data_IF_424810281028
#
_entry.id   IF_424810281028
#
_cell.length_a   1.000
_cell.length_b   1.000
_cell.length_c   1.000
_cell.angle_alpha   90.00
_cell.angle_beta   90.00
_cell.angle_gamma   90.00
#
_symmetry.space_group_name_H-M   'P 1'
#
loop_
_entity.id
_entity.type
_entity.pdbx_description
1 polymer ?
#
# COMPACT_ATOMS: atom_id res chain seq x y z
N UNK A 1 -4.20 19.20 -1.86
CA UNK A 1 -4.96 17.96 -2.82
C UNK A 1 -6.44 17.41 -2.80
N UNK A 2 -6.86 17.24 -3.52
CA UNK A 2 -8.29 16.51 -3.52
C UNK A 2 -8.72 15.49 -3.32
N UNK A 3 -9.34 14.61 -3.15
CA UNK A 3 -9.95 13.35 -2.69
C UNK A 3 -10.02 12.71 -4.60
N UNK A 4 -10.25 13.36 -5.12
CA UNK A 4 -10.47 12.78 -6.27
C UNK A 4 -8.59 12.56 -6.56
N UNK A 5 -7.86 13.79 -6.77
CA UNK A 5 -6.30 12.93 -7.00
C UNK A 5 -5.87 11.79 -6.25
N UNK A 6 -6.20 11.89 -5.31
CA UNK A 6 -5.43 10.76 -4.36
C UNK A 6 -6.51 9.55 -4.83
N UNK A 7 -7.49 9.32 -4.99
CA UNK A 7 -8.41 8.24 -5.72
C UNK A 7 -8.28 8.10 -7.02
N UNK A 8 -7.32 8.83 -8.45
CA UNK A 8 -6.40 8.90 -9.20
C UNK A 8 -5.29 8.02 -8.70
N UNK A 9 -4.55 8.44 -8.28
CA UNK A 9 -3.33 7.79 -7.57
C UNK A 9 -3.36 6.21 -7.38
N UNK A 10 -4.36 6.10 -6.29
CA UNK A 10 -4.67 4.97 -5.87
C UNK A 10 -4.90 3.73 -7.04
N UNK A 11 -5.78 4.31 -8.02
CA UNK A 11 -6.20 3.56 -9.01
C UNK A 11 -5.53 3.47 -10.03
N UNK A 12 -4.34 4.22 -10.25
CA UNK A 12 -3.12 3.90 -11.16
C UNK A 12 -2.21 2.85 -10.61
N UNK A 13 -2.07 3.04 -9.13
CA UNK A 13 -1.08 2.02 -8.78
C UNK A 13 -1.84 0.71 -8.94
N UNK A 14 -3.00 0.59 -8.44
CA UNK A 14 -3.98 -0.56 -8.31
C UNK A 14 -4.18 -1.39 -9.64
N UNK A 15 -3.61 -0.58 -10.99
CA UNK A 15 -3.84 -1.39 -12.46
C UNK A 15 -2.49 -1.53 -12.59
N UNK A 16 -1.52 -0.84 -11.67
CA UNK A 16 0.16 -0.67 -12.46
C UNK A 16 0.86 -1.41 -11.71
N UNK A 17 1.55 -0.88 -10.70
CA UNK A 17 3.12 -1.62 -10.41
C UNK A 17 2.70 -2.38 -9.05
N UNK A 18 1.40 -1.81 -8.20
CA UNK A 18 0.68 -2.61 -7.36
C UNK A 18 -0.56 -3.49 -7.35
N UNK A 19 -0.40 -3.94 -9.15
CA UNK A 19 -1.80 -4.94 -9.30
C UNK A 19 -1.32 -5.88 -8.85
N UNK A 20 -2.66 -6.89 -8.27
CA UNK A 20 -2.60 -8.31 -7.32
C UNK A 20 -2.34 -8.04 -5.93
N UNK A 21 -2.14 -7.30 -5.56
CA UNK A 21 -1.42 -6.48 -4.22
C UNK A 21 -2.43 -5.55 -4.01
N UNK A 22 -2.67 -4.43 -4.68
CA UNK A 22 -3.83 -3.19 -4.32
C UNK A 22 -4.77 -3.58 -4.69
N UNK A 23 -5.75 -3.13 -4.13
CA UNK A 23 -7.41 -2.87 -5.31
C UNK A 23 -7.69 -1.37 -5.18
N UNK A 24 -8.75 -0.93 -5.97
CA UNK A 24 -9.37 0.19 -5.79
C UNK A 24 -10.97 -0.31 -6.22
N UNK A 25 -11.78 0.53 -5.32
CA UNK A 25 -13.35 0.54 -5.68
C UNK A 25 -14.29 1.78 -5.74
N UNK A 26 -14.65 2.10 -6.53
CA UNK A 26 -15.75 3.20 -6.33
C UNK A 26 -16.74 2.58 -6.19
N UNK A 27 -17.55 1.28 -5.66
CA UNK A 27 -18.99 0.46 -5.46
C UNK A 27 -19.11 1.01 -4.18
N UNK A 28 -20.38 0.56 -3.98
CA UNK A 28 -20.67 1.24 -2.35
C UNK A 28 -20.80 -0.48 -1.89
N UNK A 29 -19.70 -1.10 -1.38
CA UNK A 29 -19.47 -2.14 -1.25
C UNK A 29 -19.25 -2.50 0.15
N UNK A 30 -19.45 -3.60 0.97
CA UNK A 30 -19.38 -3.67 2.33
C UNK A 30 -17.91 -4.92 2.94
N UNK A 31 -17.61 -4.95 4.20
CA UNK A 31 -16.30 -5.96 4.24
C UNK A 31 -16.32 -7.33 3.65
N UNK A 32 -17.98 -7.83 3.66
CA UNK A 32 -18.66 -9.00 3.03
C UNK A 32 -18.16 -9.69 2.18
N UNK A 33 -18.47 -8.31 0.94
CA UNK A 33 -17.82 -8.07 -0.55
C UNK A 33 -16.29 -8.83 -0.66
N UNK A 34 -15.61 -8.70 0.19
CA UNK A 34 -13.93 -8.96 -0.18
C UNK A 34 -13.26 -10.40 0.40
N UNK A 35 -14.91 -11.11 0.95
CA UNK A 35 -14.03 -12.50 1.76
C UNK A 35 -13.56 -13.23 0.16
N UNK A 36 -12.41 -13.79 0.43
CA UNK A 36 -11.14 -14.32 -0.24
C UNK A 36 -10.57 -13.64 -1.01
N UNK A 37 -10.98 -12.19 -1.10
CA UNK A 37 -10.22 -11.16 -1.81
C UNK A 37 -8.84 -11.57 -1.66
N UNK A 38 -7.75 -11.99 -2.58
CA UNK A 38 -6.39 -12.16 -2.20
C UNK A 38 -5.58 -10.82 -2.12
N UNK A 39 -5.80 -9.92 -2.71
CA UNK A 39 -5.08 -8.48 -2.65
C UNK A 39 -5.38 -8.00 -0.67
N UNK A 40 -4.05 -7.50 -0.84
CA UNK A 40 -3.33 -7.20 0.28
C UNK A 40 -4.30 -5.58 1.03
N UNK A 41 -5.28 -4.94 0.52
CA UNK A 41 -6.00 -4.01 0.38
C UNK A 41 -6.82 -3.58 -0.49
N UNK A 42 -8.09 -2.90 -0.21
CA UNK A 42 -8.64 -2.89 -1.60
C UNK A 42 -8.87 -1.26 -1.01
N UNK A 43 -8.65 -0.32 -1.58
CA UNK A 43 -9.33 1.35 -1.39
C UNK A 43 -10.45 1.51 -1.91
N UNK A 44 -11.34 2.09 -0.94
CA UNK A 44 -12.78 2.55 -1.61
C UNK A 44 -12.84 3.88 -1.41
N UNK A 45 -12.71 4.13 -2.65
CA UNK A 45 -12.94 5.77 -3.11
C UNK A 45 -13.63 6.38 -2.99
N UNK A 46 -14.95 6.00 -2.61
CA UNK A 46 -16.29 6.62 -1.72
C UNK A 46 -15.93 7.21 -0.39
N UNK A 47 -14.98 6.71 0.13
CA UNK A 47 -15.09 6.64 1.59
C UNK A 47 -13.08 7.38 1.72
N UNK A 48 -12.86 8.07 0.50
CA UNK A 48 -11.50 8.66 0.51
C UNK A 48 -11.96 10.17 1.19
N UNK A 49 -11.23 10.96 1.91
CA UNK A 49 -12.29 12.65 2.44
C UNK A 49 -10.79 12.59 2.55
N UNK A 50 -10.71 14.40 2.30
CA UNK A 50 -9.53 15.26 2.78
C UNK A 50 -10.21 16.41 3.68
N UNK A 51 -10.18 16.98 4.87
CA UNK A 51 -10.34 16.55 5.68
C UNK A 51 -9.48 18.20 6.08
N UNK A 52 -10.25 19.33 7.24
CA UNK A 52 -9.07 20.10 7.96
C UNK A 52 -8.09 21.04 6.38
N UNK A 53 -8.91 21.42 5.73
CA UNK A 53 -7.99 22.65 5.00
C UNK A 53 -6.84 22.00 4.62
N UNK A 54 -7.23 20.83 4.11
CA UNK A 54 -6.55 19.51 3.48
C UNK A 54 -4.97 19.61 3.75
N UNK A 55 -5.26 19.63 4.95
CA UNK A 55 -4.07 18.74 6.37
C UNK A 55 -4.26 16.96 6.66
N UNK A 56 -5.43 17.31 6.59
CA UNK A 56 -6.22 15.67 7.00
C UNK A 56 -6.49 14.88 6.03
N UNK A 57 -5.60 13.67 5.32
CA UNK A 57 -6.44 12.75 4.27
C UNK A 57 -7.04 11.69 5.14
N UNK A 58 -8.58 10.94 4.63
CA UNK A 58 -8.58 10.15 5.30
C UNK A 58 -9.50 8.51 4.28
N UNK A 59 -8.35 7.70 4.18
CA UNK A 59 -8.64 6.86 3.08
C UNK A 59 -9.38 5.79 4.29
N UNK A 60 -9.83 4.64 3.45
CA UNK A 60 -10.15 3.55 3.76
C UNK A 60 -10.18 2.19 2.44
N UNK A 61 -9.37 1.44 3.35
CA UNK A 61 -9.36 0.18 2.90
C UNK A 61 -9.56 -1.19 3.36
N UNK A 62 -10.44 -1.85 2.15
CA UNK A 62 -10.81 -3.69 2.82
C UNK A 62 -9.68 -4.19 2.79
N UNK A 63 -10.15 -5.36 2.94
CA UNK A 63 -9.30 -6.96 3.63
C UNK A 63 -9.64 -7.78 4.40
N UNK A 64 -9.05 -9.18 3.60
CA UNK A 64 -9.74 -10.46 4.33
C UNK A 64 -8.30 -10.52 4.78
N UNK A 65 -8.66 -10.31 6.43
CA UNK A 65 -7.48 -10.64 6.77
C UNK A 65 -6.35 -11.56 7.08
N UNK A 66 -7.05 -12.98 7.12
CA UNK A 66 -6.67 -14.39 7.22
C UNK A 66 -5.78 -14.79 5.27
N UNK A 67 -6.90 -14.32 4.97
CA UNK A 67 -6.69 -14.54 3.36
C UNK A 67 -5.48 -13.59 2.36
N UNK A 68 -5.64 -12.57 2.20
CA UNK A 68 -5.03 -11.73 2.05
C UNK A 68 -3.48 -11.99 2.78
N UNK A 69 -2.69 -12.13 4.18
CA UNK A 69 -1.83 -12.74 4.54
C UNK A 69 -1.09 -13.60 4.03
N UNK A 70 -2.07 -14.87 3.73
CA UNK A 70 -1.46 -16.01 3.04
C UNK A 70 -1.20 -15.90 1.61
N UNK A 71 -2.09 -15.23 1.16
CA UNK A 71 -1.71 -15.03 -0.26
C UNK A 71 -0.05 -14.28 -0.40
N UNK A 72 -0.18 -13.62 0.33
CA UNK A 72 1.64 -12.58 0.34
C UNK A 72 2.59 -13.77 1.03
N UNK A 73 2.64 -14.40 2.14
CA UNK A 73 3.27 -15.46 2.76
C UNK A 73 3.92 -16.57 1.29
N UNK A 74 2.65 -16.63 0.76
CA UNK A 74 2.50 -17.75 -0.58
C UNK A 74 3.66 -17.07 -1.54
N UNK A 75 3.14 -15.94 -1.98
CA UNK A 75 4.00 -15.18 -2.83
C UNK A 75 5.54 -15.00 -2.92
N UNK A 76 5.74 -14.91 -1.31
CA UNK A 76 7.03 -14.55 -0.97
C UNK A 76 8.09 -15.86 -1.13
N UNK A 77 7.15 -17.02 -0.40
CA UNK A 77 8.08 -17.96 -0.73
C UNK A 77 8.31 -18.83 -2.15
N UNK A 78 7.23 -18.54 -3.10
CA UNK A 78 7.72 -18.21 -4.40
C UNK A 78 8.84 -17.36 -4.94
N UNK A 79 9.27 -16.62 -4.84
CA UNK A 79 9.79 -15.11 -4.80
C UNK A 79 11.37 -15.69 -4.58
N UNK A 80 11.36 -16.11 -3.31
CA UNK A 80 12.52 -16.88 -2.70
C UNK A 80 12.94 -18.02 -3.66
N UNK A 81 12.11 -18.84 -3.74
CA UNK A 81 12.43 -19.93 -5.20
C UNK A 81 12.99 -19.10 -6.44
N UNK A 82 11.87 -18.51 -6.91
CA UNK A 82 12.62 -18.01 -7.89
C UNK A 82 14.04 -17.23 -7.76
N UNK A 83 14.73 -16.51 -6.68
CA UNK A 83 15.63 -16.46 -6.79
C UNK A 83 16.75 -16.98 -6.87
N UNK A 84 16.79 -18.25 -5.81
CA UNK A 84 17.33 -19.37 -5.79
C UNK A 84 17.86 -20.04 -6.98
N UNK A 85 16.50 -20.38 -8.09
CA UNK A 85 16.58 -21.11 -9.12
C UNK A 85 18.06 -20.14 -10.57
N UNK A 86 17.09 -18.73 -9.97
CA UNK A 86 18.21 -18.03 -11.14
C UNK A 86 19.70 -17.54 -10.55
N UNK A 87 19.97 -18.43 -9.54
CA UNK A 87 21.91 -17.91 -9.02
C UNK A 87 21.55 -16.46 -8.90
N UNK A 88 20.90 -15.92 -8.45
CA UNK A 88 20.32 -14.87 -7.19
C UNK A 88 20.26 -15.88 -5.93
N UNK A 89 21.94 -15.65 -5.68
CA UNK A 89 21.96 -15.62 -3.92
C UNK A 89 21.65 -14.74 -3.19
N UNK A 90 20.56 -14.66 -2.65
CA UNK A 90 19.90 -14.11 -1.41
C UNK A 90 21.21 -13.61 -0.38
N UNK A 91 22.41 -12.37 -1.55
CA UNK A 91 23.35 -12.20 -0.49
C UNK A 91 22.67 -11.25 0.43
N UNK A 92 22.57 -11.71 1.76
CA UNK A 92 22.52 -11.49 3.29
C UNK A 92 20.91 -10.08 2.69
N UNK A 93 20.13 -11.08 3.27
CA UNK A 93 18.70 -9.61 3.17
C UNK A 93 19.43 -8.50 4.24
N UNK A 94 19.89 -7.79 3.43
CA UNK A 94 20.26 -6.69 3.94
C UNK A 94 19.08 -6.19 4.82
N UNK A 95 18.92 -6.24 6.21
CA UNK A 95 18.28 -5.71 7.07
C UNK A 95 18.14 -4.06 6.59
N UNK A 96 17.65 -3.64 6.22
CA UNK A 96 17.88 -1.96 5.76
C UNK A 96 17.57 -1.88 6.57
N UNK A 97 19.41 -1.10 6.62
CA UNK A 97 19.41 -0.28 8.05
C UNK A 97 18.71 0.90 8.88
N UNK A 98 18.05 0.49 9.81
CA UNK A 98 17.30 1.55 10.47
C UNK A 98 17.55 3.13 9.82
N UNK A 99 18.91 3.44 9.77
CA UNK A 99 19.44 4.77 8.83
C UNK A 99 18.75 4.77 7.55
N UNK A 100 18.47 3.66 6.72
CA UNK A 100 17.97 3.90 5.52
C UNK A 100 16.55 4.47 5.72
N UNK A 101 16.11 3.51 6.41
CA UNK A 101 14.55 3.89 6.77
C UNK A 101 14.13 5.66 6.91
N UNK A 102 15.17 5.88 8.48
CA UNK A 102 15.34 7.34 8.56
C UNK A 102 15.40 8.51 7.63
N UNK A 103 16.14 8.11 6.72
CA UNK A 103 16.82 8.47 5.14
C UNK A 103 15.89 8.84 4.60
N UNK A 104 15.38 7.88 4.16
CA UNK A 104 13.63 7.89 3.24
C UNK A 104 12.83 8.63 4.10
N UNK A 105 12.51 8.61 5.42
CA UNK A 105 11.59 8.77 5.92
C UNK A 105 11.94 10.74 5.85
N UNK A 106 13.01 10.65 6.24
CA UNK A 106 13.26 12.54 6.12
C UNK A 106 13.68 12.44 4.55
N UNK A 107 13.23 12.30 2.96
CA UNK A 107 13.62 12.70 2.36
C UNK A 107 12.18 12.85 1.88
N UNK A 108 11.13 11.93 2.36
CA UNK A 108 9.52 11.62 2.38
C UNK A 108 9.15 12.89 3.19
N UNK A 109 10.02 13.30 4.11
CA UNK A 109 9.49 14.97 5.04
C UNK A 109 8.59 16.24 4.36
N UNK A 110 7.61 15.53 3.66
CA UNK A 110 7.09 16.94 3.61
C UNK A 110 6.91 17.77 5.16
N UNK A 111 7.63 18.48 5.12
CA UNK A 111 8.08 19.48 6.41
C UNK A 111 7.48 20.80 5.75
N UNK A 112 5.84 20.75 6.37
CA UNK A 112 5.43 22.25 6.36
C UNK A 112 5.97 23.20 6.74
N UNK A 113 6.89 24.27 5.93
CA UNK A 113 7.27 25.26 6.43
C UNK A 113 6.43 26.11 7.26
N UNK A 114 6.91 26.70 8.70
CA UNK A 114 6.08 27.24 9.29
C UNK A 114 4.86 26.63 10.30
N UNK A 115 4.96 26.00 11.45
CA UNK A 115 4.32 26.29 12.48
C UNK A 115 5.18 26.81 13.56
N UNK A 116 4.29 28.07 14.16
CA UNK A 116 5.46 28.36 15.39
C UNK A 116 4.63 27.93 16.49
N UNK A 117 5.27 27.25 17.76
CA UNK A 117 4.32 26.74 18.46
C UNK A 117 4.00 27.43 19.64
#
# INVERSE_FOLDING_TARGET
>A
MTAAEINIAFATAASGPLAGVLGYTHLPLVSSDFRGDSRSSIVDGLLTAVLSEERMIHVVGWYDNEWGYACRVADLASFISECERDGHRLGRVRVVEREHIERALRTASFAPEGLPL
#
